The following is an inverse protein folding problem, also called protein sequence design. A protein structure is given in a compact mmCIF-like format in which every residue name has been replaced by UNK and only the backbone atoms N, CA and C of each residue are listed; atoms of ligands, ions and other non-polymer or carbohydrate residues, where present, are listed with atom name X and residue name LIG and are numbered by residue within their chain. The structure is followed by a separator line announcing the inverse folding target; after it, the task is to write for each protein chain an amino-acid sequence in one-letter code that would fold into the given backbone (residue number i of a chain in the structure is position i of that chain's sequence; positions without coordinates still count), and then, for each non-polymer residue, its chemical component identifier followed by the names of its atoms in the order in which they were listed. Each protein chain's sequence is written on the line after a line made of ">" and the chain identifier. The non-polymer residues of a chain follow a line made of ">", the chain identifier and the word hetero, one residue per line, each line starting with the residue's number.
data_IF_557101984849
#
_entry.id   IF_557101984849
#
_cell.length_a   1.000
_cell.length_b   1.000
_cell.length_c   1.000
_cell.angle_alpha   90.00
_cell.angle_beta   90.00
_cell.angle_gamma   90.00
#
_symmetry.space_group_name_H-M   'P 1'
#
loop_
_entity.id
_entity.type
_entity.pdbx_description
1 polymer ?
#
# COMPACT_ATOMS: atom_id res chain seq x y z
N UNK A 1 -0.52 25.49 2.81
CA UNK A 1 -0.18 24.30 3.36
C UNK A 1 1.17 24.92 4.19
N UNK A 2 2.45 24.47 3.45
CA UNK A 2 3.81 25.31 3.96
C UNK A 2 3.55 27.04 4.31
N UNK A 3 2.50 27.87 3.62
CA UNK A 3 2.70 28.97 3.71
C UNK A 3 2.00 28.92 5.44
N UNK A 4 1.05 28.19 5.93
CA UNK A 4 0.32 28.47 6.92
C UNK A 4 0.11 27.03 7.44
N UNK A 5 1.42 26.16 8.37
CA UNK A 5 1.03 24.93 8.58
C UNK A 5 0.22 25.05 9.82
N UNK A 6 -0.43 23.82 10.45
CA UNK A 6 -1.13 23.47 12.30
C UNK A 6 0.18 23.86 12.56
N UNK A 7 -0.49 24.00 14.24
CA UNK A 7 -0.15 24.24 15.23
C UNK A 7 1.06 22.59 15.55
N UNK A 8 2.08 22.89 15.69
CA UNK A 8 3.12 21.96 15.80
C UNK A 8 3.31 20.78 14.57
N UNK A 9 2.45 21.21 13.46
CA UNK A 9 2.58 20.02 12.04
C UNK A 9 4.09 21.03 11.61
N UNK A 10 5.01 19.51 11.37
CA UNK A 10 5.65 19.65 10.62
C UNK A 10 5.85 19.10 8.53
N UNK A 11 6.17 20.25 7.98
CA UNK A 11 6.29 20.64 6.59
C UNK A 11 7.49 19.44 6.19
N UNK A 12 7.83 19.27 5.17
CA UNK A 12 8.49 18.91 4.16
C UNK A 12 8.00 18.66 2.93
N UNK A 13 8.49 19.25 2.03
CA UNK A 13 8.59 18.75 0.58
C UNK A 13 9.11 17.53 0.43
N UNK A 14 8.17 16.75 -0.81
CA UNK A 14 9.05 15.59 -1.00
C UNK A 14 9.55 15.83 -2.77
N UNK A 15 10.37 15.25 -2.83
CA UNK A 15 11.48 14.99 -4.20
C UNK A 15 10.11 14.18 -5.18
N UNK A 16 9.34 14.89 -5.11
CA UNK A 16 8.53 14.09 -6.64
C UNK A 16 7.88 15.12 -7.29
N UNK A 17 8.14 14.67 -8.58
CA UNK A 17 7.69 15.40 -10.02
C UNK A 17 6.54 16.61 -10.21
N UNK A 18 5.11 16.19 -9.24
CA UNK A 18 3.56 16.62 -8.91
C UNK A 18 3.21 16.11 -7.85
N UNK A 19 1.68 16.55 -7.54
CA UNK A 19 0.81 15.95 -6.50
C UNK A 19 0.67 14.78 -7.31
N UNK A 20 0.38 13.50 -7.12
CA UNK A 20 0.14 12.54 -7.38
C UNK A 20 -0.67 11.77 -6.46
N UNK A 21 -1.75 11.43 -6.91
CA UNK A 21 -3.17 11.15 -6.06
C UNK A 21 -3.86 12.14 -5.70
N UNK A 22 -3.93 12.82 -6.87
CA UNK A 22 -4.99 14.29 -7.10
C UNK A 22 -5.59 14.06 -8.13
N UNK A 23 -6.65 14.81 -8.44
CA UNK A 23 -6.51 15.29 -9.82
C UNK A 23 -5.89 15.85 -10.93
N UNK A 24 -5.25 16.35 -10.18
CA UNK A 24 -4.06 16.71 -10.83
C UNK A 24 -3.51 15.49 -12.14
N UNK A 25 -3.42 15.00 -11.55
CA UNK A 25 -2.90 13.33 -12.38
C UNK A 25 -4.10 13.20 -13.31
N UNK A 26 -4.98 13.35 -13.69
CA UNK A 26 -6.09 12.59 -14.44
C UNK A 26 -5.33 12.08 -15.93
N UNK A 27 -4.73 13.27 -16.47
CA UNK A 27 -3.76 12.77 -18.13
C UNK A 27 -3.45 11.17 -17.86
N UNK A 28 -2.44 10.88 -16.68
CA UNK A 28 -2.15 9.55 -16.22
C UNK A 28 -2.94 8.91 -15.84
N UNK A 29 -3.96 9.09 -15.06
CA UNK A 29 -5.13 8.08 -14.71
C UNK A 29 -5.88 7.45 -15.87
N UNK A 30 -5.63 8.43 -17.29
CA UNK A 30 -6.03 7.73 -18.98
C UNK A 30 -5.37 7.26 -19.36
N UNK A 31 -4.80 7.26 -19.35
CA UNK A 31 -2.80 6.81 -20.22
C UNK A 31 -3.03 4.97 -19.60
N UNK A 32 -3.12 5.08 -17.79
CA UNK A 32 -3.00 3.65 -16.94
C UNK A 32 -4.49 2.83 -17.19
N UNK A 33 -5.52 3.84 -17.60
CA UNK A 33 -6.77 3.06 -17.57
C UNK A 33 -6.69 2.13 -19.45
N UNK A 34 -6.00 3.40 -19.92
CA UNK A 34 -6.03 2.70 -21.54
C UNK A 34 -5.03 1.30 -21.65
N UNK A 35 -3.63 1.47 -21.09
CA UNK A 35 -2.69 0.28 -20.74
C UNK A 35 -3.75 -0.79 -19.90
N UNK A 36 -4.54 -0.64 -19.06
CA UNK A 36 -5.57 -1.70 -17.76
C UNK A 36 -5.79 -2.38 -18.95
N UNK A 37 -6.81 -1.58 -19.76
CA UNK A 37 -7.98 -2.36 -20.32
C UNK A 37 -7.26 -3.30 -21.13
N UNK A 38 -5.89 -3.21 -21.67
CA UNK A 38 -5.49 -4.86 -22.71
C UNK A 38 -4.90 -5.62 -21.93
N UNK A 39 -5.05 -5.59 -20.65
CA UNK A 39 -4.75 -7.00 -19.68
C UNK A 39 -6.04 -7.43 -19.43
N UNK A 40 -6.04 -8.94 -19.33
CA UNK A 40 -7.18 -9.99 -18.48
C UNK A 40 -6.36 -10.47 -17.75
N UNK A 41 -6.84 -9.73 -16.89
CA UNK A 41 -6.78 -10.26 -15.35
C UNK A 41 -7.25 -11.50 -14.42
N UNK A 42 -6.44 -12.32 -13.88
CA UNK A 42 -7.17 -13.57 -13.53
C UNK A 42 -7.49 -13.16 -11.72
N UNK A 43 -8.22 -13.87 -11.25
CA UNK A 43 -9.05 -13.69 -10.05
C UNK A 43 -7.55 -14.08 -8.75
N UNK A 44 -7.80 -13.26 -8.08
CA UNK A 44 -6.72 -12.71 -6.94
C UNK A 44 -7.11 -14.37 -6.02
N UNK A 45 -5.75 -14.94 -5.83
CA UNK A 45 -5.97 -16.32 -5.13
C UNK A 45 -5.33 -15.93 -3.97
N UNK A 46 -5.44 -14.99 -3.17
CA UNK A 46 -5.28 -14.51 -1.76
C UNK A 46 -5.72 -13.04 -1.54
N UNK A 47 -6.30 -12.30 -0.11
CA UNK A 47 -6.51 -11.37 -0.45
C UNK A 47 -5.90 -10.32 -0.51
N UNK A 48 -6.19 -9.54 -1.35
CA UNK A 48 -5.47 -8.16 -2.00
C UNK A 48 -6.65 -7.15 -1.35
N UNK A 49 -5.55 -6.49 -0.84
CA UNK A 49 -6.51 -5.06 -0.59
C UNK A 49 -6.31 -3.84 -1.46
N UNK A 50 -7.59 -2.60 -1.42
CA UNK A 50 -7.29 -1.43 -2.14
C UNK A 50 -7.12 -0.44 -1.05
N UNK A 51 -5.88 0.07 -1.59
CA UNK A 51 -5.31 1.51 -1.06
C UNK A 51 -7.08 2.82 -1.63
N UNK A 52 -7.86 2.35 -2.13
CA UNK A 52 -8.90 3.49 -2.23
C UNK A 52 -9.78 3.43 -0.79
N UNK A 53 -10.18 2.68 -0.03
CA UNK A 53 -10.69 2.04 1.61
C UNK A 53 -10.56 1.12 2.15
N UNK A 54 -8.96 0.56 1.93
CA UNK A 54 -8.14 -0.76 2.76
C UNK A 54 -9.40 -2.14 2.61
N UNK A 55 -9.65 -1.90 1.76
CA UNK A 55 -11.22 -2.95 1.65
C UNK A 55 -10.39 -4.13 0.46
N UNK A 56 -10.65 -5.72 0.27
CA UNK A 56 -10.53 -6.41 -0.56
C UNK A 56 -11.08 -6.36 -1.84
N UNK A 57 -10.40 -6.53 -3.06
CA UNK A 57 -11.32 -6.20 -4.19
C UNK A 57 -12.08 -7.13 -4.56
N UNK A 58 -12.79 -7.06 -5.21
CA UNK A 58 -13.73 -8.39 -5.52
C UNK A 58 -13.29 -9.18 -6.83
N UNK A 59 -12.49 -8.76 -7.61
CA UNK A 59 -11.97 -9.57 -8.64
C UNK A 59 -10.89 -8.96 -9.43
N UNK A 60 -10.18 -9.81 -10.36
CA UNK A 60 -9.29 -9.62 -11.17
C UNK A 60 -10.03 -7.82 -11.91
N UNK A 61 -10.82 -7.95 -12.33
CA UNK A 61 -11.29 -6.82 -12.97
C UNK A 61 -11.68 -5.50 -11.90
N UNK A 62 -12.37 -5.86 -11.00
CA UNK A 62 -11.98 -4.93 -9.92
C UNK A 62 -10.69 -4.38 -9.21
N UNK A 63 -9.85 -5.33 -9.23
CA UNK A 63 -8.24 -4.66 -8.83
C UNK A 63 -7.72 -4.01 -9.94
N UNK A 64 -7.57 -4.25 -11.68
CA UNK A 64 -7.37 -3.23 -12.53
C UNK A 64 -8.33 -1.72 -12.28
N UNK A 65 -9.01 -2.05 -12.36
CA UNK A 65 -10.16 -0.87 -12.17
C UNK A 65 -10.32 0.20 -10.80
N UNK A 66 -9.53 -0.30 -9.73
CA UNK A 66 -9.02 -0.03 -8.79
C UNK A 66 -7.67 0.58 -8.36
N UNK A 67 -6.73 0.19 -9.66
CA UNK A 67 -5.60 0.55 -9.90
C UNK A 67 -5.85 1.81 -10.95
N UNK A 68 -6.02 1.92 -11.80
CA UNK A 68 -5.91 2.72 -12.74
C UNK A 68 -6.68 3.83 -11.77
N UNK A 69 -7.85 3.79 -11.09
CA UNK A 69 -8.53 5.20 -10.29
C UNK A 69 -7.34 5.61 -9.07
N UNK A 70 -6.78 4.81 -8.77
CA UNK A 70 -5.68 5.15 -7.69
C UNK A 70 -4.89 6.19 -8.24
N UNK A 71 -4.58 6.49 -8.84
CA UNK A 71 -3.87 7.87 -9.45
C UNK A 71 -4.00 8.83 -9.72
N UNK A 72 -5.66 8.71 -9.23
CA UNK A 72 -5.95 10.83 -8.53
C UNK A 72 -6.60 10.39 -7.32
N UNK A 73 -6.67 9.10 -6.88
CA UNK A 73 -7.05 9.00 -5.28
C UNK A 73 -6.51 8.77 -4.34
N UNK A 74 -7.06 9.65 -3.47
CA UNK A 74 -5.90 9.02 -2.04
C UNK A 74 -5.34 8.07 -1.33
N UNK A 75 -4.64 7.81 -1.24
CA UNK A 75 -3.79 6.44 -0.18
C UNK A 75 -4.27 6.36 0.75
N UNK A 76 -5.22 5.60 1.45
CA UNK A 76 -5.95 4.66 2.51
C UNK A 76 -5.00 3.98 3.43
N UNK A 77 -3.94 3.79 3.44
CA UNK A 77 -3.03 2.98 3.56
C UNK A 77 -3.15 2.97 5.50
N UNK A 78 -3.89 3.48 6.02
CA UNK A 78 -4.28 3.90 7.27
C UNK A 78 -5.63 2.80 7.63
N UNK A 79 -6.39 2.70 6.52
CA UNK A 79 -7.57 1.79 6.19
C UNK A 79 -6.94 0.25 5.99
N UNK A 80 -5.77 0.06 5.15
CA UNK A 80 -5.46 -1.01 4.72
C UNK A 80 -5.09 -1.69 5.87
N UNK A 81 -3.67 -0.97 6.88
CA UNK A 81 -3.75 -1.42 8.37
C UNK A 81 -4.60 -1.81 8.71
N UNK A 82 -5.75 -0.71 9.39
CA UNK A 82 -6.94 -1.12 9.95
C UNK A 82 -7.25 -2.72 9.49
N UNK A 83 -7.21 -3.06 8.54
CA UNK A 83 -8.14 -4.31 7.76
C UNK A 83 -7.36 -5.37 8.46
N UNK A 84 -5.95 -5.10 8.40
CA UNK A 84 -4.54 -6.11 8.63
C UNK A 84 -4.66 -6.45 9.93
N UNK A 85 -5.18 -5.77 11.20
CA UNK A 85 -5.21 -5.17 12.28
C UNK A 85 -6.82 -6.88 12.40
N UNK A 86 -7.54 -5.86 12.12
CA UNK A 86 -9.12 -6.86 12.28
C UNK A 86 -8.83 -8.13 11.86
N UNK A 87 -7.91 -8.59 10.90
CA UNK A 87 -7.73 -10.06 10.19
C UNK A 87 -6.41 -10.73 11.18
N UNK A 88 -5.98 -9.90 12.35
CA UNK A 88 -5.29 -10.83 13.40
C UNK A 88 -4.02 -11.33 12.38
N UNK A 89 -3.39 -10.64 11.99
CA UNK A 89 -2.04 -11.28 10.82
C UNK A 89 -1.17 -11.77 11.39
N UNK A 90 -0.27 -12.77 11.57
CA UNK A 90 0.41 -13.27 12.68
C UNK A 90 1.79 -12.57 12.62
N UNK A 91 2.07 -11.87 11.23
CA UNK A 91 3.22 -11.27 10.60
C UNK A 91 3.42 -10.55 9.63
N UNK A 92 4.17 -9.83 9.60
CA UNK A 92 3.91 -8.56 8.28
C UNK A 92 5.10 -8.65 7.66
N UNK A 93 5.27 -8.84 6.21
CA UNK A 93 6.48 -8.87 5.56
C UNK A 93 6.59 -8.00 4.33
N UNK A 94 7.31 -6.98 4.30
CA UNK A 94 7.47 -5.69 3.54
C UNK A 94 8.72 -6.31 2.37
N UNK A 95 8.09 -6.47 0.71
CA UNK A 95 9.08 -7.14 -0.07
C UNK A 95 10.13 -5.70 -0.41
N UNK A 96 11.27 -5.86 -1.08
CA UNK A 96 12.37 -4.73 -1.62
C UNK A 96 11.62 -4.21 -2.91
N UNK A 97 12.38 -2.77 -2.57
CA UNK A 97 13.54 -2.07 -1.54
C UNK A 97 12.45 -1.94 -0.37
N UNK A 98 12.38 -2.75 0.98
CA UNK A 98 11.71 -2.51 2.13
C UNK A 98 12.26 -1.21 3.38
N UNK A 99 10.90 -1.01 4.14
CA UNK A 99 11.81 -0.29 5.39
C UNK A 99 10.37 0.48 5.49
N UNK A 100 10.08 0.97 4.39
CA UNK A 100 9.06 2.23 5.15
C UNK A 100 7.35 1.84 5.92
N UNK A 101 6.99 0.63 4.78
CA UNK A 101 5.83 0.00 5.40
C UNK A 101 6.01 -0.54 6.36
N UNK A 102 7.18 -1.58 6.89
CA UNK A 102 7.47 -1.81 7.84
C UNK A 102 7.60 -1.33 9.38
N UNK A 103 8.31 -0.05 8.89
CA UNK A 103 8.39 1.46 9.83
C UNK A 103 6.86 1.98 10.28
N UNK A 104 5.78 1.96 9.40
CA UNK A 104 4.42 2.39 9.54
C UNK A 104 3.82 1.22 10.79
N UNK A 105 4.18 -0.38 10.18
CA UNK A 105 3.47 -1.77 10.79
C UNK A 105 3.96 -1.21 11.95
N UNK A 106 5.20 -1.32 12.59
CA UNK A 106 5.74 -1.15 13.80
C UNK A 106 5.36 -0.41 14.77
N UNK A 107 4.66 0.50 14.08
CA UNK A 107 4.00 2.35 15.14
C UNK A 107 2.06 1.46 15.10
N UNK A 108 1.86 1.12 13.97
CA UNK A 108 0.12 0.42 14.09
C UNK A 108 -0.17 -0.58 14.31
N UNK A 109 0.73 -1.46 14.78
CA UNK A 109 0.53 -2.86 14.73
C UNK A 109 1.29 -3.48 15.93
N UNK A 110 1.41 -2.92 17.02
CA UNK A 110 2.66 -3.30 18.01
C UNK A 110 2.34 -4.93 18.72
N UNK A 111 3.32 -5.52 18.80
CA UNK A 111 3.39 -6.69 19.07
C UNK A 111 3.39 -7.78 17.70
N UNK A 112 2.55 -6.79 16.57
CA UNK A 112 3.17 -8.19 15.74
C UNK A 112 4.76 -8.15 14.74
N UNK A 113 5.14 -9.67 14.47
CA UNK A 113 6.44 -9.77 13.76
C UNK A 113 6.42 -8.70 12.71
N UNK A 114 7.55 -8.44 12.10
CA UNK A 114 7.83 -7.78 11.14
C UNK A 114 9.38 -8.10 10.43
N UNK A 115 9.13 -8.35 8.67
CA UNK A 115 10.12 -8.56 8.47
C UNK A 115 10.43 -7.68 7.09
N UNK A 116 11.63 -7.05 7.18
CA UNK A 116 11.89 -6.37 6.00
C UNK A 116 12.77 -6.84 4.81
N UNK A 117 12.42 -7.58 4.11
CA UNK A 117 12.81 -8.23 2.80
C UNK A 117 14.27 -7.20 2.25
N UNK A 118 15.02 -7.28 2.06
CA UNK A 118 16.48 -6.66 1.36
C UNK A 118 17.37 -6.85 1.07
N UNK A 119 17.65 -8.79 1.06
CA UNK A 119 18.49 -9.37 0.21
C UNK A 119 18.05 -10.97 0.24
N UNK A 120 18.48 -11.81 -0.73
CA UNK A 120 17.90 -12.72 -1.07
C UNK A 120 18.09 -13.68 0.10
N UNK A 121 19.41 -13.42 1.41
CA UNK A 121 19.09 -14.13 2.52
C UNK A 121 18.24 -13.92 3.44
N UNK A 122 17.41 -12.92 3.27
CA UNK A 122 16.14 -12.83 4.26
C UNK A 122 14.96 -13.87 3.76
N UNK A 123 14.79 -14.09 2.71
CA UNK A 123 14.32 -15.60 2.31
C UNK A 123 13.67 -16.66 3.19
N UNK A 124 14.88 -16.97 3.90
CA UNK A 124 14.53 -18.11 4.92
C UNK A 124 13.61 -17.42 5.99
N UNK A 125 14.22 -16.23 6.63
CA UNK A 125 13.34 -15.50 7.68
C UNK A 125 11.76 -15.54 7.17
N UNK A 126 11.48 -15.48 6.15
CA UNK A 126 9.87 -15.42 5.65
C UNK A 126 9.38 -16.75 6.36
N UNK A 127 10.02 -17.85 6.22
CA UNK A 127 9.09 -18.82 6.24
C UNK A 127 9.12 -18.85 7.88
N UNK A 128 9.66 -18.25 8.90
CA UNK A 128 9.38 -18.29 10.06
C UNK A 128 9.03 -17.30 11.03
N UNK A 129 8.62 -16.40 9.81
CA UNK A 129 7.23 -15.51 10.22
C UNK A 129 6.39 -15.58 10.87
N UNK A 130 5.92 -15.32 12.12
CA UNK A 130 4.63 -15.71 12.76
C UNK A 130 4.55 -17.11 13.29
N UNK A 131 5.60 -17.80 13.18
CA UNK A 131 5.70 -19.00 14.27
C UNK A 131 5.97 -18.90 15.75
N UNK A 132 6.39 -17.76 15.83
CA UNK A 132 6.69 -17.40 17.41
C UNK A 132 5.59 -17.21 18.05
N UNK A 133 4.60 -18.14 18.72
CA UNK A 133 3.46 -18.39 19.74
C UNK A 133 4.04 -18.64 20.93
#
# INVERSE_FOLDING_TARGET
>A
LAANPPEKARVRALPVAGAFHTRYMAPAQDAVAEAAAKITPNEPTRTLLSNSDGKPVASGADALSKLAAQVTRPVRWDLCTATLREANVDGIAELPPAGTLVGIAKREMRGTPTLALKTPGDISALAELGKVS
#
